data_IF_885396384620
#
_entry.id   IF_885396384620
#
_cell.length_a   1.000
_cell.length_b   1.000
_cell.length_c   1.000
_cell.angle_alpha   90.00
_cell.angle_beta   90.00
_cell.angle_gamma   90.00
#
_symmetry.space_group_name_H-M   'P 1'
#
loop_
_entity.id
_entity.type
_entity.pdbx_description
1 polymer ?
#
# COMPACT_ATOMS: atom_id res chain seq x y z
N UNK A 1 50.19 -9.26 -25.84
CA UNK A 1 50.19 -7.38 -26.13
C UNK A 1 51.13 -6.76 -26.00
N UNK A 2 51.82 -6.16 -26.69
CA UNK A 2 53.37 -5.58 -26.69
C UNK A 2 52.73 -4.25 -26.04
N UNK A 3 53.95 -3.83 -25.14
CA UNK A 3 53.98 -2.31 -24.85
C UNK A 3 54.78 -1.54 -25.66
N UNK A 4 53.86 -0.56 -25.56
CA UNK A 4 53.90 0.62 -27.09
C UNK A 4 55.24 1.22 -26.44
N UNK A 5 55.91 1.90 -25.28
CA UNK A 5 57.11 2.49 -24.60
C UNK A 5 57.31 1.94 -23.35
N UNK A 6 58.30 2.63 -23.02
CA UNK A 6 58.36 2.32 -21.28
C UNK A 6 58.79 3.88 -20.33
N UNK A 7 58.04 3.72 -19.71
CA UNK A 7 57.69 5.30 -18.66
C UNK A 7 58.62 5.20 -17.73
N UNK A 8 59.75 5.81 -16.78
CA UNK A 8 60.29 4.81 -15.75
C UNK A 8 60.51 3.76 -14.85
N UNK A 9 61.16 2.75 -16.31
CA UNK A 9 60.90 1.49 -16.09
C UNK A 9 59.91 0.47 -16.73
N UNK A 10 58.68 1.61 -16.50
CA UNK A 10 57.50 0.88 -16.41
C UNK A 10 56.98 0.93 -17.61
N UNK A 11 56.16 -0.44 -18.42
CA UNK A 11 55.40 -0.60 -19.84
C UNK A 11 54.24 0.42 -19.63
N UNK A 12 54.84 1.06 -20.89
CA UNK A 12 53.19 1.73 -21.01
C UNK A 12 52.33 0.88 -22.32
N UNK A 13 51.17 0.62 -22.21
CA UNK A 13 50.13 0.45 -22.96
C UNK A 13 49.31 1.11 -23.77
N UNK A 14 49.06 0.69 -25.09
CA UNK A 14 47.72 1.71 -25.39
C UNK A 14 46.45 1.88 -24.88
N UNK A 15 45.79 2.49 -24.40
CA UNK A 15 44.39 2.81 -23.94
C UNK A 15 43.03 2.48 -24.63
N UNK A 16 43.39 2.31 -26.02
CA UNK A 16 42.49 1.43 -26.64
C UNK A 16 42.34 0.06 -26.46
N UNK A 17 43.81 -0.71 -26.37
CA UNK A 17 43.36 -1.79 -25.80
C UNK A 17 43.52 -2.34 -24.48
N UNK A 18 44.31 -1.87 -23.53
CA UNK A 18 43.91 -2.02 -22.01
C UNK A 18 42.40 -1.46 -21.18
N UNK A 19 41.98 -0.51 -22.04
CA UNK A 19 40.70 0.24 -21.90
C UNK A 19 39.76 -0.79 -21.53
N UNK A 20 39.42 -1.91 -22.45
CA UNK A 20 38.67 -3.16 -21.72
C UNK A 20 39.52 -4.16 -20.95
N UNK A 21 40.23 -4.00 -20.53
CA UNK A 21 40.50 -4.88 -19.72
C UNK A 21 41.02 -4.35 -18.44
N UNK A 22 40.82 -2.95 -18.07
CA UNK A 22 40.50 -1.96 -17.06
C UNK A 22 39.58 -1.72 -16.62
N UNK A 23 38.60 -1.65 -17.82
CA UNK A 23 37.06 -1.23 -17.94
C UNK A 23 36.01 -2.02 -18.25
N UNK A 24 36.29 -3.65 -18.61
CA UNK A 24 35.44 -4.66 -19.51
C UNK A 24 34.69 -4.39 -18.80
N UNK A 25 33.53 -4.16 -19.07
CA UNK A 25 31.60 -4.50 -18.25
C UNK A 25 32.47 -5.63 -17.15
N UNK A 26 32.40 -5.51 -15.86
CA UNK A 26 32.17 -6.07 -14.76
C UNK A 26 30.69 -5.82 -15.23
N UNK A 27 29.85 -7.06 -15.47
CA UNK A 27 28.53 -6.70 -15.46
C UNK A 27 28.37 -7.68 -13.89
N UNK A 28 28.22 -6.50 -13.14
CA UNK A 28 27.91 -7.25 -11.37
C UNK A 28 26.66 -7.70 -11.88
N UNK A 29 26.84 -8.91 -11.36
CA UNK A 29 25.30 -10.15 -11.77
C UNK A 29 24.55 -8.90 -11.02
N UNK A 30 23.44 -9.26 -11.39
CA UNK A 30 22.17 -7.95 -11.10
C UNK A 30 21.44 -8.81 -10.06
N UNK A 31 22.08 -9.15 -9.05
CA UNK A 31 22.03 -9.41 -7.42
C UNK A 31 20.56 -8.67 -6.70
N UNK A 32 19.66 -9.51 -7.34
CA UNK A 32 17.75 -9.00 -6.94
C UNK A 32 18.06 -9.26 -5.64
N UNK A 33 18.44 -10.66 -5.30
CA UNK A 33 18.66 -10.92 -3.69
C UNK A 33 19.35 -10.63 -2.79
N UNK A 34 19.08 -9.73 -1.55
CA UNK A 34 19.40 -8.58 -0.72
C UNK A 34 20.09 -9.75 -0.12
N UNK A 35 19.79 -10.68 0.26
CA UNK A 35 20.98 -11.66 1.22
C UNK A 35 22.56 -12.10 0.88
N UNK A 36 22.11 -11.82 -0.78
CA UNK A 36 23.79 -12.02 -1.33
C UNK A 36 24.43 -10.57 -1.77
N UNK A 37 23.94 -9.44 -1.30
CA UNK A 37 24.69 -8.22 -1.35
C UNK A 37 25.69 -7.47 -0.19
N UNK A 38 26.54 -7.34 -0.72
CA UNK A 38 27.24 -6.57 0.43
C UNK A 38 26.89 -5.71 1.42
N UNK A 39 26.92 -5.53 2.89
CA UNK A 39 26.36 -5.04 3.61
C UNK A 39 26.00 -3.36 2.92
N UNK A 40 26.52 -2.55 2.67
CA UNK A 40 26.41 -1.77 1.98
C UNK A 40 25.16 -1.28 1.30
N UNK A 41 25.71 -1.97 0.30
CA UNK A 41 24.53 -2.50 -1.18
C UNK A 41 23.11 -2.55 -0.41
N UNK A 42 23.33 -4.22 0.30
CA UNK A 42 22.26 -4.42 1.32
C UNK A 42 21.49 -2.91 2.22
N UNK A 43 21.92 -2.32 2.33
CA UNK A 43 20.99 -1.30 3.32
C UNK A 43 20.77 -0.29 2.13
N UNK A 44 21.60 0.30 1.15
CA UNK A 44 20.62 1.00 0.24
C UNK A 44 19.52 0.52 -0.59
N UNK A 45 19.44 -0.57 -0.68
CA UNK A 45 18.46 -1.70 -1.36
C UNK A 45 16.93 -1.09 0.05
N UNK A 46 17.33 -1.54 0.91
CA UNK A 46 16.27 -1.63 1.95
C UNK A 46 15.91 0.24 2.14
N UNK A 47 16.68 0.74 2.05
CA UNK A 47 16.20 2.17 2.30
C UNK A 47 15.49 2.75 0.95
N UNK A 48 16.28 2.04 -0.48
CA UNK A 48 15.64 2.63 -1.36
C UNK A 48 13.65 1.63 -1.32
N UNK A 49 13.79 0.46 -0.81
CA UNK A 49 12.29 -0.20 -0.53
C UNK A 49 11.44 0.58 -0.15
N UNK A 50 12.24 1.45 1.19
CA UNK A 50 11.48 1.65 2.21
C UNK A 50 10.54 3.19 1.25
N UNK A 51 11.44 3.43 1.02
CA UNK A 51 11.46 4.89 0.55
C UNK A 51 10.12 5.00 -0.71
N UNK A 52 10.65 3.68 -1.70
CA UNK A 52 9.44 3.27 -2.77
C UNK A 52 8.00 3.00 -1.58
N UNK A 53 7.85 2.38 -0.60
CA UNK A 53 6.29 2.79 0.04
C UNK A 53 5.74 3.37 0.59
N UNK A 54 7.14 4.43 1.23
CA UNK A 54 6.66 5.97 1.92
C UNK A 54 5.97 6.98 0.32
N UNK A 55 6.81 6.49 -0.83
CA UNK A 55 6.52 7.69 -1.51
C UNK A 55 4.77 6.93 -1.99
N UNK A 56 4.88 5.43 -2.59
CA UNK A 56 3.39 4.99 -2.93
C UNK A 56 2.49 5.47 -1.40
N UNK A 57 2.50 5.05 0.19
CA UNK A 57 1.64 5.69 0.69
C UNK A 57 1.84 7.56 0.67
N UNK A 58 2.25 8.39 0.63
CA UNK A 58 2.23 9.45 0.06
C UNK A 58 1.45 10.17 -1.25
N UNK A 59 1.20 9.23 -2.43
CA UNK A 59 0.64 8.99 -3.63
C UNK A 59 -0.87 8.61 -3.47
N UNK A 60 -1.08 7.89 -2.21
CA UNK A 60 -2.26 7.41 -1.92
C UNK A 60 -2.62 5.83 -2.74
N UNK A 61 -1.20 5.24 -2.91
CA UNK A 61 -1.47 3.87 -3.64
C UNK A 61 -1.36 2.83 -2.66
N UNK A 62 -0.93 3.05 -1.39
CA UNK A 62 -0.58 2.44 -0.25
C UNK A 62 -1.47 2.96 1.00
N UNK A 63 -2.21 2.19 1.96
CA UNK A 63 -2.72 2.92 2.85
C UNK A 63 -2.95 1.49 4.15
N UNK A 64 -2.55 2.42 5.22
CA UNK A 64 -2.62 1.38 6.23
C UNK A 64 -3.43 0.75 6.33
N UNK A 65 -3.62 -0.53 6.88
CA UNK A 65 -4.87 -1.51 7.22
C UNK A 65 -5.60 -1.16 8.41
N UNK A 66 -5.20 -0.35 9.61
CA UNK A 66 -5.78 0.33 10.52
C UNK A 66 -6.40 1.42 10.43
N UNK A 67 -5.98 2.23 9.69
CA UNK A 67 -6.55 3.35 8.84
C UNK A 67 -7.86 3.09 8.04
N UNK A 68 -7.87 2.22 7.03
CA UNK A 68 -8.74 1.38 6.68
C UNK A 68 -9.76 0.84 7.51
N UNK A 69 -9.74 0.17 8.11
CA UNK A 69 -10.29 -0.27 8.91
C UNK A 69 -11.08 0.56 10.25
N UNK A 70 -10.08 2.13 10.64
CA UNK A 70 -10.93 2.74 11.59
C UNK A 70 -11.93 3.69 10.67
N UNK A 71 -11.56 4.37 9.43
CA UNK A 71 -12.55 4.77 8.58
C UNK A 71 -13.79 3.91 8.23
N UNK A 72 -13.62 3.05 7.69
CA UNK A 72 -14.93 1.65 7.82
C UNK A 72 -15.55 1.64 8.88
N UNK A 73 -15.18 1.35 10.01
CA UNK A 73 -15.67 1.45 11.25
C UNK A 73 -16.38 2.69 11.66
N UNK A 74 -16.17 4.16 11.26
CA UNK A 74 -16.64 5.28 11.41
C UNK A 74 -18.00 5.29 10.37
N UNK A 75 -17.57 5.20 9.40
CA UNK A 75 -18.82 4.83 8.66
C UNK A 75 -19.85 4.41 8.79
N UNK A 76 -19.94 2.56 9.06
CA UNK A 76 -20.24 2.22 9.34
C UNK A 76 -21.74 2.42 10.82
N UNK A 77 -20.47 3.14 11.91
CA UNK A 77 -21.36 3.45 13.02
C UNK A 77 -22.44 4.52 13.06
N UNK A 78 -21.63 5.36 12.25
CA UNK A 78 -22.37 6.63 11.72
C UNK A 78 -23.81 6.21 11.18
N UNK A 79 -23.94 5.31 10.00
CA UNK A 79 -24.90 4.85 9.18
C UNK A 79 -26.11 4.64 10.25
N UNK A 80 -25.64 3.31 11.11
CA UNK A 80 -26.13 2.82 12.55
C UNK A 80 -27.11 3.69 13.22
N UNK A 81 -26.14 4.83 13.62
CA UNK A 81 -26.44 5.98 14.58
C UNK A 81 -27.79 6.62 13.95
N UNK A 82 -27.72 6.73 12.39
CA UNK A 82 -28.68 7.63 11.86
C UNK A 82 -29.89 6.63 11.67
N UNK A 83 -29.51 5.62 10.99
CA UNK A 83 -30.98 4.13 11.25
C UNK A 83 -31.45 4.34 12.46
N UNK A 84 -30.60 4.30 13.63
CA UNK A 84 -31.33 4.09 15.04
C UNK A 84 -32.16 5.21 15.47
N UNK A 85 -31.80 6.56 15.36
CA UNK A 85 -32.17 7.91 15.76
C UNK A 85 -33.72 8.34 14.50
N UNK A 86 -33.86 7.69 13.42
CA UNK A 86 -34.70 8.01 12.53
C UNK A 86 -36.17 7.82 12.74
N UNK A 87 -36.48 6.23 13.22
CA UNK A 87 -37.71 6.42 14.62
C UNK A 87 -38.09 7.82 15.27
N UNK A 88 -37.53 8.23 15.88
CA UNK A 88 -37.48 9.10 16.79
C UNK A 88 -37.73 10.31 16.27
N UNK A 89 -36.85 10.59 15.01
CA UNK A 89 -37.36 12.33 14.14
C UNK A 89 -38.27 11.88 13.38
N UNK A 90 -39.06 10.82 13.03
CA UNK A 90 -40.40 10.89 12.46
C UNK A 90 -41.34 10.69 13.60
N UNK A 91 -41.44 10.41 14.89
CA UNK A 91 -42.09 10.75 15.73
C UNK A 91 -42.23 12.41 15.95
N UNK A 92 -41.14 12.52 16.30
CA UNK A 92 -41.15 13.87 16.71
C UNK A 92 -41.65 14.93 15.33
N UNK A 93 -41.15 14.83 14.18
CA UNK A 93 -41.66 15.75 13.21
C UNK A 93 -42.47 15.74 12.48
N UNK A 94 -43.21 14.16 12.53
CA UNK A 94 -44.48 13.64 11.23
C UNK A 94 -45.34 13.39 12.22
N UNK A 95 -45.61 13.30 13.86
CA UNK A 95 -46.98 12.85 14.83
C UNK A 95 -47.49 11.71 14.03
N UNK A 96 -46.20 10.72 13.78
CA UNK A 96 -46.71 9.19 13.45
C UNK A 96 -47.53 8.78 14.44
N UNK A 97 -48.90 7.72 13.78
CA UNK A 97 -48.99 7.07 15.07
C UNK A 97 -48.33 5.87 15.33
N UNK A 98 -48.70 5.43 16.84
CA UNK A 98 -47.78 4.21 17.29
C UNK A 98 -47.80 3.18 16.32
N UNK A 99 -49.18 2.44 15.42
CA UNK A 99 -49.12 1.53 14.52
C UNK A 99 -48.04 1.46 13.77
N UNK A 100 -47.90 3.34 12.92
CA UNK A 100 -46.99 3.38 11.95
C UNK A 100 -45.49 3.42 12.17
N UNK A 101 -45.36 4.14 13.32
CA UNK A 101 -43.82 4.12 14.07
C UNK A 101 -43.22 2.46 14.07
N UNK A 102 -43.71 1.44 15.02
CA UNK A 102 -43.87 0.40 14.66
C UNK A 102 -43.42 -0.33 13.60
N UNK A 103 -44.63 0.24 12.46
CA UNK A 103 -43.97 -0.77 10.92
C UNK A 103 -42.27 0.25 10.46
N UNK A 104 -42.44 1.20 10.79
CA UNK A 104 -40.90 1.70 10.69
C UNK A 104 -39.99 0.83 11.15
N UNK A 105 -40.33 0.72 12.36
CA UNK A 105 -38.85 0.35 13.10
C UNK A 105 -39.17 -1.02 12.48
N UNK A 106 -39.83 -1.71 12.16
CA UNK A 106 -39.45 -3.21 11.87
C UNK A 106 -38.97 -3.16 10.55
N UNK A 107 -39.36 -2.34 9.56
CA UNK A 107 -38.83 -2.11 8.24
C UNK A 107 -37.31 -2.10 8.22
N UNK A 108 -37.24 -0.91 9.30
CA UNK A 108 -35.34 -0.15 9.54
C UNK A 108 -34.71 -1.31 9.72
N UNK A 109 -34.92 -2.82 11.01
CA UNK A 109 -34.76 -3.47 11.16
C UNK A 109 -33.90 -4.65 10.11
N UNK A 110 -35.59 -4.86 9.14
CA UNK A 110 -35.01 -5.84 8.24
C UNK A 110 -34.25 -5.06 7.40
N UNK A 111 -33.88 -3.68 6.37
CA UNK A 111 -33.19 -3.28 6.36
C UNK A 111 -31.69 -3.64 7.10
N UNK A 112 -31.16 -3.28 8.16
CA UNK A 112 -30.15 -3.70 8.77
C UNK A 112 -29.59 -5.18 8.85
N UNK A 113 -30.75 -5.96 9.15
CA UNK A 113 -30.42 -7.12 8.08
C UNK A 113 -29.63 -7.88 6.93
N UNK A 114 -31.00 -7.24 6.55
CA UNK A 114 -29.65 -6.98 4.64
C UNK A 114 -28.74 -6.44 4.74
N UNK A 115 -28.26 -5.50 4.83
CA UNK A 115 -26.94 -4.77 4.96
C UNK A 115 -26.00 -5.85 5.70
N UNK A 116 -26.44 -6.25 6.70
CA UNK A 116 -25.65 -7.00 7.33
C UNK A 116 -24.89 -8.14 6.62
N UNK A 117 -26.00 -8.79 6.03
CA UNK A 117 -25.70 -10.31 5.26
C UNK A 117 -24.30 -9.40 3.84
N UNK A 118 -25.29 -8.65 3.36
CA UNK A 118 -24.25 -7.79 2.02
C UNK A 118 -23.01 -7.47 2.37
N UNK A 119 -22.54 -7.02 3.47
CA UNK A 119 -21.53 -6.55 3.65
C UNK A 119 -20.37 -7.75 4.59
N UNK A 120 -21.21 -8.96 4.99
CA UNK A 120 -20.30 -10.20 4.92
C UNK A 120 -20.28 -11.01 3.88
N UNK A 121 -21.05 -10.93 2.88
CA UNK A 121 -20.30 -11.17 1.71
C UNK A 121 -19.65 -10.65 0.82
N UNK A 122 -19.87 -9.06 0.67
CA UNK A 122 -18.68 -8.47 0.41
C UNK A 122 -16.96 -8.41 0.83
N UNK A 123 -16.89 -8.58 2.02
CA UNK A 123 -15.78 -8.54 2.78
C UNK A 123 -15.28 -10.19 3.27
N UNK A 124 -15.86 -11.30 2.59
CA UNK A 124 -15.42 -12.78 2.67
C UNK A 124 -14.14 -12.51 1.71
N UNK A 125 -12.95 -12.75 2.91
CA UNK A 125 -11.22 -13.00 2.27
C UNK A 125 -11.56 -13.71 1.07
N UNK A 126 -11.22 -13.22 -0.01
CA UNK A 126 -10.84 -14.43 -1.02
C UNK A 126 -9.63 -15.41 -0.64
#
# INVERSE_FOLDING_TARGET
MEPVDKVKGYSVYPSDQVGPALFGQNQLPVISDPDKMQPKDRKDWYQSEIQRLQLEELEGLLCKAEEVRRTMHTLVQLLVQALETLPDHLERNCALSPSTLTFVENTINEVRVSLHEQLIHAFKPR
#
